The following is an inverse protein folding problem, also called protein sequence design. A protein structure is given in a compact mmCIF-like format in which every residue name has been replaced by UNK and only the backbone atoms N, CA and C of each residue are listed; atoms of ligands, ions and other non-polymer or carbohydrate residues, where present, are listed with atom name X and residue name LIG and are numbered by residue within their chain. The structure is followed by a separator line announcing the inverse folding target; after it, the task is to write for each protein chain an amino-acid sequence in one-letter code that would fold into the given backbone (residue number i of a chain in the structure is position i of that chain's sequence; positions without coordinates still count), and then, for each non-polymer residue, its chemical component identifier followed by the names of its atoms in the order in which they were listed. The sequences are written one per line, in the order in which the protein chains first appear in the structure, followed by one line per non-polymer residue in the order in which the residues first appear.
data_IF_783143523106
#
_entry.id   IF_783143523106
#
_cell.length_a   1.000
_cell.length_b   1.000
_cell.length_c   1.000
_cell.angle_alpha   90.00
_cell.angle_beta   90.00
_cell.angle_gamma   90.00
#
_symmetry.space_group_name_H-M   'P 1'
#
loop_
_entity.id
_entity.type
_entity.pdbx_description
1 polymer ?
#
# COMPACT_ATOMS: atom_id res chain seq x y z
N UNK A 1 10.13 -3.12 -16.00
CA UNK A 1 10.35 -4.79 -15.05
C UNK A 1 10.13 -4.70 -13.73
N UNK A 2 9.47 -5.39 -13.18
CA UNK A 2 8.75 -5.69 -11.65
C UNK A 2 9.86 -5.85 -10.51
N UNK A 3 10.37 -5.31 -10.12
CA UNK A 3 11.46 -6.16 -8.90
C UNK A 3 10.68 -7.32 -7.47
N UNK A 4 10.88 -8.40 -7.57
CA UNK A 4 10.19 -9.77 -6.95
C UNK A 4 10.88 -9.55 -5.56
N UNK A 5 11.96 -8.68 -5.59
CA UNK A 5 12.33 -8.89 -4.10
C UNK A 5 11.59 -7.54 -3.28
N UNK A 6 11.90 -6.05 -4.25
CA UNK A 6 11.16 -5.23 -3.45
C UNK A 6 9.75 -5.20 -3.05
N UNK A 7 9.05 -6.03 -4.63
CA UNK A 7 7.13 -6.23 -4.22
C UNK A 7 6.93 -6.67 -2.94
N UNK A 8 7.85 -8.44 -2.79
CA UNK A 8 7.63 -8.63 -2.23
C UNK A 8 8.04 -8.80 -0.52
N UNK A 9 8.56 -7.76 -0.33
CA UNK A 9 8.96 -6.94 0.97
C UNK A 9 7.72 -6.04 0.68
N UNK A 10 7.37 -5.18 0.08
CA UNK A 10 6.49 -4.00 0.22
C UNK A 10 5.57 -4.96 1.19
N UNK A 11 4.67 -5.75 -0.34
CA UNK A 11 3.22 -6.65 0.12
C UNK A 11 3.24 -7.69 1.56
N UNK A 12 4.83 -7.77 2.13
CA UNK A 12 4.71 -8.49 3.56
C UNK A 12 4.85 -7.45 4.44
N UNK A 13 5.14 -6.26 4.42
CA UNK A 13 4.69 -4.72 5.11
C UNK A 13 3.22 -4.65 5.62
N UNK A 14 2.66 -4.23 4.62
CA UNK A 14 1.66 -4.16 4.02
C UNK A 14 0.18 -5.12 4.81
N UNK A 15 0.31 -6.75 4.34
CA UNK A 15 -0.22 -7.42 4.69
C UNK A 15 -0.19 -7.67 6.28
N UNK A 16 0.89 -7.32 7.06
CA UNK A 16 1.18 -7.80 8.69
C UNK A 16 -0.09 -6.14 8.92
N UNK A 17 0.62 -5.17 8.41
CA UNK A 17 -0.36 -3.99 9.10
C UNK A 17 -2.10 -4.15 8.98
N UNK A 18 -2.20 -4.84 7.64
CA UNK A 18 -3.64 -4.81 7.35
C UNK A 18 -4.01 -6.12 8.57
N UNK A 19 -3.66 -6.93 8.69
CA UNK A 19 -3.80 -8.11 9.53
C UNK A 19 -3.86 -7.89 10.98
N UNK A 20 -3.06 -6.72 11.47
CA UNK A 20 -3.06 -5.87 12.53
C UNK A 20 -4.25 -5.01 12.59
N UNK A 21 -5.01 -4.26 11.60
CA UNK A 21 -5.61 -3.74 11.82
C UNK A 21 -6.92 -4.10 11.64
N UNK A 22 -7.30 -5.89 10.98
CA UNK A 22 -8.69 -6.34 11.00
C UNK A 22 -8.46 -7.04 12.53
N UNK A 23 -7.28 -7.58 12.86
CA UNK A 23 -7.78 -8.08 13.96
C UNK A 23 -7.66 -7.32 15.39
N UNK A 24 -7.30 -6.24 15.39
CA UNK A 24 -8.46 -4.80 15.89
C UNK A 24 -9.92 -3.94 16.00
N UNK A 25 -9.96 -4.38 14.99
CA UNK A 25 -11.75 -4.30 14.45
C UNK A 25 -11.93 -5.17 15.06
N UNK A 26 -11.79 -6.46 14.90
CA UNK A 26 -12.49 -7.60 15.40
C UNK A 26 -12.54 -7.24 16.85
N UNK A 27 -11.50 -7.58 17.52
CA UNK A 27 -11.70 -7.20 19.15
C UNK A 27 -12.22 -5.85 19.44
N UNK A 28 -12.36 -4.54 18.44
CA UNK A 28 -12.84 -3.35 19.09
C UNK A 28 -14.48 -2.94 17.75
N UNK A 29 -15.50 -3.88 18.01
CA UNK A 29 -16.88 -3.33 17.21
C UNK A 29 -16.74 -1.43 16.88
N UNK A 30 -16.56 -0.98 17.92
CA UNK A 30 -17.12 0.67 17.80
C UNK A 30 -16.02 1.26 17.20
N UNK A 31 -14.77 0.57 16.57
CA UNK A 31 -13.86 1.20 15.54
C UNK A 31 -14.29 1.03 14.03
N UNK A 32 -14.74 -0.33 13.58
CA UNK A 32 -14.99 -0.69 12.47
C UNK A 32 -15.69 0.28 11.59
N UNK A 33 -16.33 1.00 11.52
CA UNK A 33 -17.42 1.60 10.48
C UNK A 33 -16.20 2.87 9.58
N UNK A 34 -15.14 3.37 10.53
CA UNK A 34 -14.11 4.25 10.14
C UNK A 34 -13.02 4.36 10.32
N UNK A 35 -13.01 3.40 10.94
CA UNK A 35 -11.38 3.13 11.01
C UNK A 35 -10.93 2.26 9.96
N UNK A 36 -11.33 1.00 9.87
CA UNK A 36 -11.12 -0.08 8.60
C UNK A 36 -11.04 0.45 7.55
N UNK A 37 -12.21 1.18 7.06
CA UNK A 37 -11.99 1.38 5.55
C UNK A 37 -10.91 2.20 5.23
N UNK A 38 -10.63 3.82 6.10
CA UNK A 38 -9.64 4.58 6.11
C UNK A 38 -8.23 3.95 6.27
N UNK A 39 -7.85 2.85 7.46
CA UNK A 39 -7.12 1.69 7.92
C UNK A 39 -5.74 1.37 6.86
N UNK A 40 -7.32 0.47 5.68
CA UNK A 40 -7.04 -0.34 4.88
C UNK A 40 -6.19 0.76 3.84
N UNK A 41 -6.98 1.60 3.52
CA UNK A 41 -6.46 2.91 2.22
C UNK A 41 -5.44 3.43 2.42
N UNK A 42 -4.77 3.55 3.72
CA UNK A 42 -3.74 4.20 4.37
C UNK A 42 -2.75 3.34 3.92
N UNK A 43 -2.82 2.01 4.74
CA UNK A 43 -1.85 0.60 4.56
C UNK A 43 -1.49 0.26 3.16
N UNK A 44 -2.65 0.13 2.79
CA UNK A 44 -2.34 0.19 0.82
C UNK A 44 -1.49 1.30 0.23
N UNK A 45 -1.74 2.68 0.85
CA UNK A 45 -1.00 3.53 0.08
C UNK A 45 0.37 3.92 0.41
N UNK A 46 0.55 3.51 1.81
CA UNK A 46 1.82 3.40 2.29
C UNK A 46 3.15 2.33 1.49
N UNK A 47 2.37 1.13 1.48
CA UNK A 47 3.01 -0.11 1.29
C UNK A 47 2.87 0.04 -0.43
N UNK A 48 2.48 0.78 -1.39
CA UNK A 48 2.77 1.19 -2.76
C UNK A 48 3.50 1.74 -2.59
N UNK A 49 3.64 3.00 -2.05
CA UNK A 49 4.97 4.32 -2.02
C UNK A 49 5.71 3.66 -1.47
N UNK A 50 6.02 2.80 -0.46
CA UNK A 50 7.31 1.63 0.13
C UNK A 50 7.82 1.07 -1.60
N UNK A 51 7.13 0.25 -2.19
CA UNK A 51 7.40 -0.52 -2.98
C UNK A 51 8.03 0.65 -4.23
N UNK A 52 7.07 1.71 -4.66
CA UNK A 52 7.60 2.27 -5.79
C UNK A 52 8.92 3.23 -5.44
N UNK A 53 9.02 3.86 -4.68
CA UNK A 53 10.44 4.62 -3.71
C UNK A 53 11.63 3.53 -4.15
N UNK A 54 11.26 2.31 -3.69
CA UNK A 54 12.62 1.51 -3.36
C UNK A 54 12.78 0.88 -4.80
N UNK A 55 11.37 0.82 -5.56
CA UNK A 55 11.85 0.61 -7.19
C UNK A 55 12.73 1.59 -8.00
N UNK A 56 12.30 2.98 -8.07
CA UNK A 56 12.92 4.03 -8.37
C UNK A 56 12.87 4.08 -10.14
N UNK A 57 12.13 3.32 -10.67
CA UNK A 57 12.18 2.99 -12.20
C UNK A 57 10.99 3.63 -13.15
N UNK A 58 10.18 4.85 -12.61
CA UNK A 58 9.28 5.45 -13.18
C UNK A 58 7.87 5.18 -12.65
N UNK A 59 7.12 6.40 -13.25
CA UNK A 59 5.52 6.58 -12.74
C UNK A 59 4.81 5.46 -12.92
N UNK A 60 4.88 4.86 -14.29
CA UNK A 60 4.14 3.94 -14.69
C UNK A 60 4.62 2.21 -14.08
N UNK A 61 6.00 2.01 -13.63
CA UNK A 61 6.38 1.17 -12.99
C UNK A 61 5.81 1.00 -11.51
N UNK A 62 6.26 2.67 -10.31
CA UNK A 62 5.61 2.64 -9.73
C UNK A 62 3.89 2.28 -9.28
N UNK A 63 3.16 2.98 -10.11
CA UNK A 63 1.87 2.94 -10.29
C UNK A 63 1.32 1.35 -10.42
N UNK A 64 1.82 0.87 -11.16
CA UNK A 64 1.22 -0.58 -11.63
C UNK A 64 2.12 -1.72 -10.09
N UNK A 65 3.21 -1.30 -10.02
CA UNK A 65 3.70 -2.28 -8.67
C UNK A 65 2.40 -2.05 -7.45
N UNK A 66 2.25 -0.25 -6.67
CA UNK A 66 1.40 -0.33 -5.93
C UNK A 66 0.02 -0.62 -6.45
N UNK A 67 -0.30 -0.66 -7.45
CA UNK A 67 -1.60 -1.26 -7.75
C UNK A 67 -1.52 -2.57 -6.70
N UNK A 68 -0.65 -3.25 -7.67
CA UNK A 68 -0.39 -4.59 -7.18
C UNK A 68 -0.23 -4.88 -5.67
N UNK A 69 0.38 -4.33 -5.45
CA UNK A 69 0.69 -4.66 -3.34
C UNK A 69 -0.85 -4.44 -3.21
N UNK A 70 -1.16 -3.08 -3.33
CA UNK A 70 -2.60 -2.84 -2.78
C UNK A 70 -3.38 -3.84 -2.90
N UNK A 71 -3.98 -4.33 -4.28
CA UNK A 71 -4.64 -5.75 -4.26
C UNK A 71 -4.63 -6.65 -3.30
N UNK A 72 -2.96 -6.62 -3.23
CA UNK A 72 -2.70 -8.32 -2.30
C UNK A 72 -3.09 -7.87 -1.07
N UNK A 73 -2.80 -6.43 -0.94
CA UNK A 73 -2.77 -6.29 1.07
C UNK A 73 -4.51 -6.58 1.37
N UNK A 74 -5.14 -5.76 -0.05
CA UNK A 74 -6.86 -5.40 0.11
C UNK A 74 -7.47 -7.04 0.10
N UNK A 75 -7.04 -7.69 -0.72
CA UNK A 75 -7.43 -9.43 -0.73
C UNK A 75 -7.05 -10.06 0.65
N UNK A 76 -5.77 -9.49 1.07
CA UNK A 76 -5.93 -10.25 2.18
C UNK A 76 -6.49 -9.72 3.34
N UNK A 77 -6.75 -8.53 3.79
CA UNK A 77 -7.48 -7.88 4.58
C UNK A 77 -8.93 -8.35 4.50
N UNK A 78 -9.89 -8.12 3.15
CA UNK A 78 -10.87 -8.86 3.13
C UNK A 78 -11.49 -10.17 3.70
N UNK A 79 -10.37 -10.83 2.91
CA UNK A 79 -10.37 -12.24 3.22
C UNK A 79 -10.61 -12.86 4.64
N UNK A 80 -9.32 -12.45 5.56
CA UNK A 80 -9.53 -12.55 6.92
C UNK A 80 -10.97 -11.67 7.64
N UNK A 81 -11.48 -10.08 7.47
CA UNK A 81 -12.35 -9.86 8.04
C UNK A 81 -13.72 -10.99 7.51
N UNK A 82 -13.57 -11.81 6.34
CA UNK A 82 -14.55 -12.43 5.75
C UNK A 82 -15.04 -13.69 6.88
N UNK A 83 -13.38 -14.26 6.45
CA UNK A 83 -13.16 -15.27 7.80
C UNK A 83 -13.45 -15.28 9.28
N UNK A 84 -13.47 -13.93 9.82
CA UNK A 84 -13.87 -13.66 11.30
C UNK A 84 -15.22 -13.60 11.29
N UNK A 85 -16.12 -13.57 10.41
CA UNK A 85 -17.60 -13.26 10.25
C UNK A 85 -17.60 -11.76 10.59
N UNK A 86 -16.90 -10.59 10.25
CA UNK A 86 -16.86 -9.30 10.46
C UNK A 86 -17.94 -8.87 9.07
N UNK A 87 -17.52 -9.37 8.06
CA UNK A 87 -18.21 -8.53 7.14
C UNK A 87 -18.52 -9.34 5.82
N UNK A 88 -20.14 -9.00 5.46
CA UNK A 88 -20.81 -9.99 4.19
C UNK A 88 -19.99 -9.84 2.74
N UNK A 89 -20.30 -10.64 2.19
CA UNK A 89 -19.23 -10.96 0.85
C UNK A 89 -18.73 -10.08 -0.34
N UNK A 90 -20.33 -8.93 -0.02
CA UNK A 90 -20.41 -7.97 -1.33
C UNK A 90 -19.31 -7.16 -0.99
N UNK A 91 -18.88 -6.97 0.41
CA UNK A 91 -17.56 -6.21 -0.03
C UNK A 91 -16.74 -6.19 0.06
N UNK A 92 -16.65 -7.76 -0.59
CA UNK A 92 -14.86 -8.29 -1.21
C UNK A 92 -14.65 -7.31 -2.22
N UNK A 93 -15.54 -7.32 -3.48
CA UNK A 93 -14.71 -6.57 -4.66
C UNK A 93 -14.61 -4.82 -4.35
N UNK A 94 -15.10 -4.35 -3.88
CA UNK A 94 -15.24 -2.78 -3.46
C UNK A 94 -13.96 -3.19 -2.51
N UNK A 95 -13.60 -3.39 -1.37
CA UNK A 95 -12.23 -2.85 -0.56
C UNK A 95 -11.18 -4.02 -1.21
N UNK A 96 -11.09 -4.50 -1.88
CA UNK A 96 -10.40 -4.95 -3.09
C UNK A 96 -9.79 -3.11 -3.78
N UNK A 97 -10.85 -3.34 -4.79
CA UNK A 97 -10.87 -1.97 -5.40
C UNK A 97 -9.93 -0.51 -5.11
N UNK A 98 -10.59 -0.74 -3.39
CA UNK A 98 -10.26 0.70 -3.10
C UNK A 98 -8.72 0.43 -2.66
N UNK A 99 -8.66 -0.38 -2.08
CA UNK A 99 -7.01 -0.47 -2.01
C UNK A 99 -5.96 -0.70 -2.70
N UNK A 100 -6.38 -1.15 -4.04
CA UNK A 100 -5.96 -1.34 -5.58
C UNK A 100 -5.27 0.42 -5.47
N UNK A 101 -6.39 0.91 -6.12
CA UNK A 101 -6.73 2.15 -6.23
C UNK A 101 -5.59 3.32 -5.52
N UNK A 102 -5.68 2.94 -4.04
CA UNK A 102 -4.76 4.04 -3.22
C UNK A 102 -2.90 3.26 -3.15
N UNK A 103 -3.21 2.16 -3.55
CA UNK A 103 -1.85 1.54 -3.87
C UNK A 103 -1.17 2.08 -4.67
N UNK A 104 -2.06 2.20 -6.15
CA UNK A 104 -1.79 2.74 -7.44
C UNK A 104 -1.23 4.14 -7.24
N UNK A 105 -1.92 5.29 -6.25
CA UNK A 105 -1.87 6.58 -5.82
C UNK A 105 -0.91 7.12 -4.93
N UNK A 106 -0.38 5.70 -4.00
CA UNK A 106 1.11 5.57 -3.39
C UNK A 106 1.93 5.47 -3.78
N UNK A 107 1.86 4.95 -4.96
CA UNK A 107 2.84 3.86 -6.30
C UNK A 107 3.37 5.29 -6.82
N UNK A 108 2.66 6.24 -7.14
CA UNK A 108 2.73 7.90 -8.15
C UNK A 108 3.66 8.62 -6.76
N UNK A 109 3.18 8.73 -5.36
CA UNK A 109 3.77 9.33 -4.59
C UNK A 109 5.40 9.10 -4.60
N UNK A 110 5.78 7.87 -4.33
CA UNK A 110 6.81 7.02 -3.83
C UNK A 110 7.58 7.27 -4.95
N UNK A 111 7.17 7.21 -6.30
CA UNK A 111 8.23 7.42 -7.36
C UNK A 111 8.45 9.32 -7.23
N UNK A 112 7.40 10.23 -7.03
CA UNK A 112 8.09 11.62 -6.79
C UNK A 112 9.08 11.64 -5.60
N UNK A 113 8.75 10.75 -4.49
CA UNK A 113 9.97 10.95 -3.45
C UNK A 113 11.43 10.61 -4.14
N UNK A 114 11.51 9.69 -4.70
CA UNK A 114 12.53 8.85 -5.58
C UNK A 114 12.91 10.23 -6.44
N UNK A 115 12.18 10.62 -7.41
CA UNK A 115 12.91 11.82 -7.97
C UNK A 115 13.55 12.63 -7.24
N UNK A 116 12.74 13.12 -6.70
CA UNK A 116 12.92 14.58 -5.51
C UNK A 116 13.93 14.04 -4.54
N UNK A 117 15.20 13.02 -4.06
CA UNK A 117 16.01 12.57 -3.69
C UNK A 117 16.90 12.42 -4.39
N UNK A 118 17.28 12.10 -5.89
CA UNK A 118 18.06 12.49 -6.83
C UNK A 118 17.98 14.04 -6.97
N UNK A 119 17.45 14.40 -7.25
CA UNK A 119 17.48 15.88 -7.31
C UNK A 119 18.20 16.56 -6.17
N UNK A 120 18.08 16.35 -4.98
CA UNK A 120 18.22 16.89 -3.83
C UNK A 120 20.26 16.41 -3.60
N UNK A 121 20.19 15.52 -4.17
CA UNK A 121 21.93 15.07 -3.83
C UNK A 121 22.62 15.82 -5.09
N UNK A 122 22.02 15.50 -6.49
CA UNK A 122 22.77 16.21 -7.47
C UNK A 122 22.86 17.92 -6.56
N UNK A 123 22.06 18.52 -6.45
CA UNK A 123 22.03 19.85 -5.65
C UNK A 123 23.42 20.20 -4.87
N UNK A 124 23.17 18.52 -3.43
CA UNK A 124 23.91 18.86 -2.74
C UNK A 124 25.63 18.27 -2.91
N UNK A 125 25.89 17.84 -4.11
CA UNK A 125 27.44 17.62 -4.61
C UNK A 125 27.91 18.56 -5.70
N UNK A 126 27.24 19.11 -5.81
CA UNK A 126 27.19 20.76 -7.00
C UNK A 126 27.95 21.38 -6.10
N UNK A 127 27.88 22.00 -4.65
CA UNK A 127 27.66 22.64 -3.90
C UNK A 127 29.33 22.33 -3.00
N UNK A 128 29.35 21.51 -3.11
CA UNK A 128 31.30 20.81 -3.05
C UNK A 128 32.33 21.25 -3.92
N UNK A 129 32.25 21.70 -4.68
CA UNK A 129 33.31 22.02 -5.82
C UNK A 129 33.16 23.56 -6.05
#
# INVERSE_FOLDING_TARGET
MVDLKILRRAMLVGVIFELGLVAMGHYRPRFRPTFELFGCMLIAGVAGLLYARDLARGYASGALGGVAVGTVCGLVAVAVANLLGDRPDLYIPYGVMVSALTGGVGGLFGQLDAQLRIIIKAMQSGQEK
#
